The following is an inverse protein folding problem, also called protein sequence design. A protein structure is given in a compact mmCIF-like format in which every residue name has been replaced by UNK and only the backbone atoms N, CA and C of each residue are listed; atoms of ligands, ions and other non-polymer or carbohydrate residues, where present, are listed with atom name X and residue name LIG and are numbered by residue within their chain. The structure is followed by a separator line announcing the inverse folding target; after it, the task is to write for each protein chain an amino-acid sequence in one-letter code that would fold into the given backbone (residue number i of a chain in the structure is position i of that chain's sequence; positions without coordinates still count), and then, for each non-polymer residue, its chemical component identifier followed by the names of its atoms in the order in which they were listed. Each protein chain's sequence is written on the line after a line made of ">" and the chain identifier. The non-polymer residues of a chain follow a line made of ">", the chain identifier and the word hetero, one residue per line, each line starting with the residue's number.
data_IF_756342419230
#
_entry.id   IF_756342419230
#
_cell.length_a   1.000
_cell.length_b   1.000
_cell.length_c   1.000
_cell.angle_alpha   90.00
_cell.angle_beta   90.00
_cell.angle_gamma   90.00
#
_symmetry.space_group_name_H-M   'P 1'
#
loop_
_entity.id
_entity.type
_entity.pdbx_description
1 polymer ?
#
# COMPACT_ATOMS: atom_id res chain seq x y z
N UNK A 1 16.04 -10.86 13.37
CA UNK A 1 15.05 -9.65 13.09
C UNK A 1 14.71 -10.80 11.87
N UNK A 2 13.77 -10.83 11.25
CA UNK A 2 12.85 -11.21 10.24
C UNK A 2 13.18 -10.46 9.58
N UNK A 3 13.57 -11.22 7.92
CA UNK A 3 13.26 -10.66 6.67
C UNK A 3 12.10 -11.16 6.00
N UNK A 4 10.75 -11.85 6.59
CA UNK A 4 9.73 -12.32 5.99
C UNK A 4 8.82 -11.33 5.45
N UNK A 5 8.68 -11.78 4.36
CA UNK A 5 7.42 -10.51 3.90
C UNK A 5 6.43 -10.74 4.78
N UNK A 6 5.08 -9.88 4.54
CA UNK A 6 3.73 -10.04 5.29
C UNK A 6 3.00 -8.70 4.42
N UNK A 7 1.83 -9.72 4.51
CA UNK A 7 0.80 -9.05 3.60
C UNK A 7 0.89 -7.08 4.25
N UNK A 8 0.80 -6.21 3.00
CA UNK A 8 0.25 -4.71 3.77
C UNK A 8 -0.98 -4.79 2.30
N UNK A 9 -1.49 -3.90 2.80
CA UNK A 9 -2.86 -3.21 2.22
C UNK A 9 -2.59 -1.71 2.16
N UNK A 10 -2.48 -0.75 1.14
CA UNK A 10 -2.07 0.28 1.08
C UNK A 10 -3.27 0.69 0.45
N UNK A 11 -3.61 1.99 1.21
CA UNK A 11 -4.98 2.65 0.69
C UNK A 11 -5.22 4.32 0.52
N UNK A 12 -4.90 4.87 -0.67
CA UNK A 12 -5.20 6.32 -0.39
C UNK A 12 -6.25 6.81 -1.34
N UNK A 13 -6.57 8.09 -1.46
CA UNK A 13 -7.54 9.00 -1.42
C UNK A 13 -6.97 10.38 -1.70
N UNK A 14 -6.95 11.24 -3.19
CA UNK A 14 -6.12 12.36 -2.98
C UNK A 14 -7.64 13.40 -4.35
N UNK A 15 -7.92 14.56 -4.22
CA UNK A 15 -8.59 14.78 -5.07
C UNK A 15 -7.38 15.65 -6.21
N UNK A 16 -6.12 15.32 -6.24
CA UNK A 16 -5.33 15.77 -7.02
C UNK A 16 -4.92 15.13 -8.05
N UNK A 17 -5.34 15.03 -9.26
CA UNK A 17 -4.73 13.74 -10.35
C UNK A 17 -3.38 13.60 -11.02
N UNK A 18 -2.47 14.58 -10.46
CA UNK A 18 -1.11 14.52 -10.54
C UNK A 18 -0.32 13.70 -9.11
N UNK A 19 -1.05 13.96 -8.15
CA UNK A 19 -0.49 13.24 -6.80
C UNK A 19 -1.14 11.82 -7.00
N UNK A 20 -2.29 11.53 -7.60
CA UNK A 20 -2.96 10.36 -7.56
C UNK A 20 -1.84 9.35 -8.66
N UNK A 21 -1.38 9.83 -9.53
CA UNK A 21 -0.67 9.18 -10.68
C UNK A 21 0.48 9.51 -9.93
N UNK A 22 0.96 9.48 -9.67
CA UNK A 22 2.35 9.78 -8.74
C UNK A 22 2.30 8.21 -7.57
N UNK A 23 1.27 8.82 -6.63
CA UNK A 23 1.30 7.44 -6.26
C UNK A 23 1.00 6.20 -6.21
N UNK A 24 0.18 5.96 -7.72
CA UNK A 24 -0.03 4.66 -7.99
C UNK A 24 1.08 3.95 -8.74
N UNK A 25 2.06 5.00 -9.28
CA UNK A 25 3.26 4.35 -10.22
C UNK A 25 3.84 3.99 -8.82
N UNK A 26 4.55 5.03 -7.65
CA UNK A 26 5.05 4.14 -6.84
C UNK A 26 4.99 2.88 -6.22
N UNK A 27 3.32 2.78 -5.83
CA UNK A 27 3.18 1.41 -5.32
C UNK A 27 2.93 0.64 -6.47
N UNK A 28 2.98 0.97 -7.67
CA UNK A 28 2.59 -0.34 -8.91
C UNK A 28 3.83 -1.09 -8.92
N UNK A 29 5.31 -0.59 -8.43
CA UNK A 29 6.52 -0.79 -8.43
C UNK A 29 6.91 -2.28 -6.80
N UNK A 30 5.87 -2.04 -6.37
CA UNK A 30 6.38 -2.70 -5.14
C UNK A 30 4.71 -3.61 -4.80
N UNK A 31 4.16 -3.59 -4.92
CA UNK A 31 2.66 -4.12 -5.19
C UNK A 31 1.35 -4.04 -6.22
N UNK A 32 0.62 -4.42 -6.17
CA UNK A 32 -0.52 -5.13 -6.56
C UNK A 32 -1.90 -4.22 -6.54
N UNK A 33 -2.19 -3.79 -7.83
CA UNK A 33 -3.66 -2.88 -7.59
C UNK A 33 -4.99 -3.69 -7.78
N UNK A 34 -5.16 -3.66 -6.49
CA UNK A 34 -6.57 -4.59 -6.73
C UNK A 34 -8.08 -3.76 -6.73
N UNK A 35 -7.62 -2.49 -6.38
CA UNK A 35 -8.96 -1.45 -6.97
C UNK A 35 -8.29 -0.10 -7.28
N UNK A 36 -9.41 0.53 -7.68
CA UNK A 36 -8.56 1.59 -8.49
C UNK A 36 -7.02 2.49 -7.16
N UNK A 37 -7.61 3.11 -5.73
CA UNK A 37 -6.00 3.28 -5.33
C UNK A 37 -6.02 2.41 -3.69
N UNK A 38 -6.37 1.28 -4.13
CA UNK A 38 -5.94 -0.01 -2.93
C UNK A 38 -4.75 -1.06 -4.04
N UNK A 39 -4.05 -1.44 -3.01
CA UNK A 39 -2.99 -2.41 -3.82
C UNK A 39 -2.59 -3.19 -2.26
N UNK A 40 -2.10 -3.82 -2.65
CA UNK A 40 -1.47 -5.34 -1.90
C UNK A 40 -0.77 -5.94 -2.09
N UNK A 41 0.36 -5.86 -1.53
CA UNK A 41 1.91 -6.67 -1.71
C UNK A 41 2.11 -7.43 -0.78
N UNK A 42 3.27 -7.97 -0.67
CA UNK A 42 4.24 -8.85 0.10
C UNK A 42 5.36 -7.79 0.52
N UNK A 43 5.55 -7.53 1.68
CA UNK A 43 6.88 -6.26 1.82
C UNK A 43 7.13 -6.78 2.94
N UNK A 44 8.71 -6.82 3.21
CA UNK A 44 9.24 -6.92 4.49
C UNK A 44 9.23 -5.75 5.03
N UNK A 45 9.60 -5.89 6.61
CA UNK A 45 9.41 -4.69 7.42
C UNK A 45 10.26 -3.55 6.96
N UNK A 46 11.55 -3.77 6.19
CA UNK A 46 12.55 -3.03 5.84
C UNK A 46 11.93 -2.40 4.74
N UNK A 47 11.40 -2.70 3.44
CA UNK A 47 10.67 -2.40 2.05
C UNK A 47 9.33 -1.31 2.73
N UNK A 48 8.66 -1.72 3.39
CA UNK A 48 7.71 -1.34 4.27
C UNK A 48 7.71 0.27 4.65
N UNK A 49 8.80 0.59 5.45
CA UNK A 49 9.34 1.42 5.55
C UNK A 49 9.76 2.31 4.46
N UNK A 50 11.10 1.90 4.09
CA UNK A 50 11.30 2.64 2.62
C UNK A 50 10.15 3.20 1.81
N UNK A 51 9.08 2.66 1.79
CA UNK A 51 7.77 2.71 1.05
C UNK A 51 6.83 4.10 1.38
N UNK A 52 6.77 3.79 2.61
CA UNK A 52 6.27 4.71 3.62
C UNK A 52 7.18 6.44 3.52
N UNK A 53 7.70 6.01 3.52
CA UNK A 53 8.82 7.05 3.40
C UNK A 53 8.93 7.69 2.35
N UNK A 54 8.78 7.14 1.02
CA UNK A 54 8.36 7.99 -0.74
C UNK A 54 7.21 8.00 -0.64
N UNK A 55 6.04 7.63 0.08
CA UNK A 55 4.88 8.22 -0.39
C UNK A 55 4.61 9.19 0.72
N UNK A 56 4.88 9.41 1.83
CA UNK A 56 5.14 11.03 2.61
C UNK A 56 5.77 11.65 1.64
N UNK A 57 6.69 11.71 0.90
CA UNK A 57 7.09 12.78 -0.04
C UNK A 57 5.85 13.28 -1.14
N UNK A 58 5.26 12.20 -1.40
CA UNK A 58 3.88 12.64 -2.46
C UNK A 58 2.52 13.32 -1.56
N UNK A 59 2.61 12.26 -0.91
CA UNK A 59 0.80 13.44 -0.16
C UNK A 59 0.84 14.68 0.52
N UNK A 60 -0.39 14.88 0.09
CA UNK A 60 -0.49 16.63 1.46
C UNK A 60 -1.28 16.06 2.22
N UNK A 61 -1.07 15.62 3.43
CA UNK A 61 -1.49 15.71 4.45
C UNK A 61 -2.69 16.25 4.48
N UNK A 62 -2.70 17.79 4.23
CA UNK A 62 -3.85 18.59 4.45
C UNK A 62 -5.22 18.57 3.57
N UNK A 63 -4.86 17.61 2.45
CA UNK A 63 -6.03 17.26 1.23
C UNK A 63 -6.26 15.87 1.04
N UNK A 64 -5.11 14.88 0.79
CA UNK A 64 -5.11 13.77 0.73
C UNK A 64 -4.98 12.46 2.31
N UNK A 65 -5.77 11.10 1.99
CA UNK A 65 -5.85 10.53 2.98
C UNK A 65 -4.92 9.42 2.53
N UNK A 66 -3.89 8.41 2.67
CA UNK A 66 -2.81 7.48 2.90
C UNK A 66 -2.87 6.85 4.10
N UNK A 67 -3.16 5.03 3.89
CA UNK A 67 -3.34 4.45 5.04
C UNK A 67 -2.38 2.74 4.39
N UNK A 68 -1.45 2.48 5.59
CA UNK A 68 -1.27 0.99 5.59
C UNK A 68 -1.28 0.39 6.51
N UNK A 69 -2.16 -0.91 6.15
CA UNK A 69 -2.67 -1.80 7.12
C UNK A 69 -1.38 -2.66 6.83
N UNK A 70 -1.04 -3.37 8.01
CA UNK A 70 -0.04 -4.81 8.05
C UNK A 70 -1.34 -6.08 7.98
N UNK A 71 -1.68 -7.11 7.56
CA UNK A 71 -2.17 -8.04 7.54
C UNK A 71 -1.67 -9.46 8.19
N UNK A 72 -2.00 -9.69 9.38
CA UNK A 72 -0.44 -11.04 10.14
C UNK A 72 -1.43 -11.96 9.54
N UNK A 73 -0.52 -13.23 9.33
CA UNK A 73 -0.70 -14.44 9.11
C UNK A 73 -1.76 -15.48 9.06
N UNK A 74 -2.59 -15.02 10.28
CA UNK A 74 -3.74 -15.62 10.89
C UNK A 74 -4.98 -14.75 9.72
N UNK A 75 -5.26 -13.82 9.95
CA UNK A 75 -6.08 -12.48 9.20
C UNK A 75 -6.14 -13.00 8.24
N UNK A 76 -4.75 -13.15 7.24
CA UNK A 76 -4.70 -13.38 5.81
C UNK A 76 -5.49 -14.73 5.77
N UNK A 77 -4.95 -16.01 6.18
CA UNK A 77 -5.53 -17.05 6.06
C UNK A 77 -7.30 -17.13 6.27
N UNK A 78 -7.44 -16.59 7.25
CA UNK A 78 -9.26 -16.53 6.99
C UNK A 78 -9.65 -15.12 6.17
N UNK A 79 -8.84 -14.13 5.17
CA UNK A 79 -9.26 -13.62 4.41
C UNK A 79 -10.13 -14.69 3.32
N UNK A 80 -10.99 -13.78 2.58
CA UNK A 80 -11.36 -14.41 1.70
C UNK A 80 -12.02 -13.80 0.00
N UNK A 81 -11.75 -13.97 -1.18
CA UNK A 81 -11.54 -13.33 -2.04
C UNK A 81 -12.31 -14.34 -3.23
N UNK A 82 -13.46 -13.60 -3.82
CA UNK A 82 -14.18 -13.58 -4.11
C UNK A 82 -13.33 -13.12 -6.17
N UNK A 83 -13.51 -14.17 -7.20
CA UNK A 83 -13.77 -13.22 -8.17
C UNK A 83 -12.29 -13.23 -8.69
N UNK A 84 -11.95 -11.98 -9.40
CA UNK A 84 -10.13 -12.51 -9.77
C UNK A 84 -9.61 -11.26 -8.58
#
# INVERSE_FOLDING_TARGET
>A
MTNEAMLVVIVYDTPDDKRRRRLARLLEDVADRVQWSVFEGWLTTAQIDDCWQRLQQVVCADADRLRLYRVCQYCRDASRVLGQ
#
